data_IF_478795366310
#
_entry.id   IF_478795366310
#
_cell.length_a   1.000
_cell.length_b   1.000
_cell.length_c   1.000
_cell.angle_alpha   90.00
_cell.angle_beta   90.00
_cell.angle_gamma   90.00
#
_symmetry.space_group_name_H-M   'P 1'
#
loop_
_entity.id
_entity.type
_entity.pdbx_description
1 polymer ?
#
# COMPACT_ATOMS: atom_id res chain seq x y z
N UNK A 1 -32.33 -5.67 -6.64
CA UNK A 1 -32.60 -4.06 -6.19
C UNK A 1 -33.06 -4.31 -4.52
N UNK A 2 -34.25 -5.13 -4.43
CA UNK A 2 -34.00 -5.19 -3.03
C UNK A 2 -33.11 -5.80 -2.12
N UNK A 3 -32.11 -6.68 -2.44
CA UNK A 3 -31.08 -6.98 -2.14
C UNK A 3 -30.15 -6.23 -1.20
N UNK A 4 -30.14 -4.95 -2.37
CA UNK A 4 -28.85 -4.06 -1.72
C UNK A 4 -29.40 -3.07 -0.76
N UNK A 5 -31.07 -2.94 -1.02
CA UNK A 5 -31.43 -1.68 -0.29
C UNK A 5 -32.35 -2.25 0.82
N UNK A 6 -32.01 -3.24 1.05
CA UNK A 6 -32.55 -3.96 2.29
C UNK A 6 -31.20 -4.59 3.45
N UNK A 7 -30.25 -4.06 2.52
CA UNK A 7 -28.52 -4.45 3.26
C UNK A 7 -27.50 -3.66 3.04
N UNK A 8 -27.79 -2.51 2.96
CA UNK A 8 -27.55 -0.93 3.04
C UNK A 8 -26.56 -0.79 4.29
N UNK A 9 -27.16 -0.83 5.65
CA UNK A 9 -26.19 -0.68 6.82
C UNK A 9 -25.07 -1.84 6.91
N UNK A 10 -25.33 -2.93 6.28
CA UNK A 10 -24.12 -4.32 5.82
C UNK A 10 -23.13 -3.88 5.02
N UNK A 11 -23.60 -3.49 4.17
CA UNK A 11 -22.60 -3.32 3.06
C UNK A 11 -21.76 -1.86 3.58
N UNK A 12 -22.67 -1.30 3.45
CA UNK A 12 -21.98 0.45 3.95
C UNK A 12 -21.03 -0.05 5.08
N UNK A 13 -21.42 -0.39 6.43
CA UNK A 13 -20.20 -0.75 7.95
C UNK A 13 -18.98 -1.61 6.96
N UNK A 14 -19.30 -2.44 5.86
CA UNK A 14 -18.52 -3.93 5.66
C UNK A 14 -17.29 -2.69 4.90
N UNK A 15 -17.84 -1.77 3.86
CA UNK A 15 -17.30 -0.86 2.78
C UNK A 15 -16.33 0.36 4.12
N UNK A 16 -16.71 0.81 5.14
CA UNK A 16 -16.25 1.42 6.19
C UNK A 16 -14.98 0.78 6.69
N UNK A 17 -14.62 -0.93 7.34
CA UNK A 17 -13.76 -1.26 7.60
C UNK A 17 -12.91 -1.86 6.55
N UNK A 18 -13.65 -2.26 5.28
CA UNK A 18 -12.34 -2.14 4.10
C UNK A 18 -11.85 -0.92 4.00
N UNK A 19 -11.87 0.63 4.26
CA UNK A 19 -11.15 1.43 4.30
C UNK A 19 -10.35 1.66 5.50
N UNK A 20 -11.12 1.70 6.30
CA UNK A 20 -9.67 1.44 7.81
C UNK A 20 -9.13 0.84 7.38
N UNK A 21 -9.11 -0.52 7.52
CA UNK A 21 -7.74 -1.57 7.22
C UNK A 21 -6.65 -1.10 6.20
N UNK A 22 -7.39 -0.72 4.85
CA UNK A 22 -6.27 0.15 3.82
C UNK A 22 -6.00 0.79 4.00
N UNK A 23 -6.35 2.14 4.72
CA UNK A 23 -5.95 3.42 4.78
C UNK A 23 -4.60 3.45 6.36
N UNK A 24 -5.25 2.32 7.15
CA UNK A 24 -4.70 1.97 8.40
C UNK A 24 -2.84 1.16 8.13
N UNK A 25 -3.32 -0.02 7.34
CA UNK A 25 -2.31 -0.91 6.67
C UNK A 25 -1.24 0.23 6.01
N UNK A 26 -1.73 0.71 4.92
CA UNK A 26 -0.64 1.92 4.08
C UNK A 26 -0.12 2.64 4.77
N UNK A 27 -0.70 3.31 5.66
CA UNK A 27 -0.45 4.80 6.87
C UNK A 27 1.07 3.97 7.21
N UNK A 28 0.80 3.04 8.05
CA UNK A 28 2.06 2.10 8.56
C UNK A 28 2.98 1.76 7.72
N UNK A 29 2.42 0.98 6.46
CA UNK A 29 3.18 0.51 5.30
C UNK A 29 3.91 1.52 4.63
N UNK A 30 3.50 2.66 5.05
CA UNK A 30 4.57 3.73 4.02
C UNK A 30 5.26 4.34 5.54
N UNK A 31 5.05 4.50 6.62
CA UNK A 31 5.93 4.95 7.80
C UNK A 31 7.52 3.70 7.71
N UNK A 32 7.09 2.13 8.02
CA UNK A 32 7.96 1.35 8.26
C UNK A 32 8.67 1.40 6.68
N UNK A 33 8.15 1.26 5.79
CA UNK A 33 8.71 0.84 4.07
C UNK A 33 9.98 2.30 4.10
N UNK A 34 9.63 3.39 4.24
CA UNK A 34 10.19 4.79 4.43
C UNK A 34 11.29 4.52 5.11
N UNK A 35 11.42 4.16 6.49
CA UNK A 35 12.76 3.23 7.26
C UNK A 35 13.78 2.27 6.49
N UNK A 36 12.38 1.44 6.22
CA UNK A 36 13.30 0.31 5.67
C UNK A 36 14.38 0.84 4.36
N UNK A 37 13.66 1.75 3.60
CA UNK A 37 14.30 2.31 2.56
C UNK A 37 15.42 3.06 2.69
N UNK A 38 15.35 3.98 3.94
CA UNK A 38 16.55 4.03 4.76
C UNK A 38 17.95 3.34 4.88
N UNK A 39 17.18 2.52 5.27
CA UNK A 39 18.49 1.77 5.54
C UNK A 39 19.30 0.76 4.72
N UNK A 40 17.97 0.78 3.44
CA UNK A 40 18.73 -0.06 2.71
C UNK A 40 19.82 1.00 1.60
N UNK A 41 19.68 2.38 1.43
CA UNK A 41 20.45 3.20 1.07
C UNK A 41 21.39 3.81 2.04
N UNK A 42 21.81 3.14 3.12
CA UNK A 42 22.36 3.52 4.18
C UNK A 42 24.02 2.96 3.44
N UNK A 43 25.34 3.87 3.78
CA UNK A 43 26.60 3.51 3.89
C UNK A 43 26.75 2.31 4.73
N UNK A 44 26.36 1.91 5.76
CA UNK A 44 26.47 0.99 6.93
C UNK A 44 25.45 -0.61 6.21
N UNK A 45 26.76 -1.55 6.16
CA UNK A 45 26.49 -2.64 5.42
C UNK A 45 25.52 -3.62 6.35
N UNK A 46 25.52 -3.78 7.66
CA UNK A 46 24.32 -4.59 8.39
C UNK A 46 22.77 -3.76 8.53
N UNK A 47 22.77 -2.25 8.25
CA UNK A 47 21.68 -1.81 8.17
C UNK A 47 21.05 -2.01 6.42
N UNK A 48 22.30 -2.20 5.32
CA UNK A 48 21.88 -2.65 3.86
C UNK A 48 21.00 -4.19 4.13
N UNK A 49 21.93 -4.89 4.96
CA UNK A 49 21.47 -6.04 4.50
C UNK A 49 20.36 -6.58 5.58
N UNK A 50 19.94 -5.69 6.65
CA UNK A 50 18.99 -5.99 7.22
C UNK A 50 17.62 -5.63 6.45
N UNK A 51 17.58 -4.31 5.86
CA UNK A 51 16.71 -3.76 5.07
C UNK A 51 16.74 -4.81 3.90
N UNK A 52 17.40 -4.94 3.38
CA UNK A 52 17.68 -5.90 1.95
C UNK A 52 16.79 -7.25 2.53
N UNK A 53 16.91 -8.11 3.56
CA UNK A 53 16.02 -9.31 4.36
C UNK A 53 15.03 -8.97 4.93
N UNK A 54 14.65 -7.69 5.32
CA UNK A 54 13.07 -7.67 5.75
C UNK A 54 12.20 -7.19 4.13
N UNK A 55 13.01 -6.44 3.04
CA UNK A 55 12.17 -6.77 1.68
C UNK A 55 11.78 -7.93 0.84
N UNK A 56 12.67 -8.85 1.37
CA UNK A 56 12.68 -10.25 0.83
C UNK A 56 11.40 -10.84 1.30
N UNK A 57 11.99 -10.86 2.83
CA UNK A 57 10.38 -11.44 3.39
C UNK A 57 8.97 -10.91 3.19
N UNK A 58 9.20 -9.70 3.59
CA UNK A 58 7.87 -9.11 3.34
C UNK A 58 7.20 -8.92 1.97
N UNK A 59 8.00 -8.49 0.97
CA UNK A 59 6.68 -8.58 -0.79
C UNK A 59 7.00 -10.82 -1.36
N UNK A 60 7.78 -11.47 -0.37
CA UNK A 60 7.82 -12.73 -0.76
C UNK A 60 6.76 -14.12 0.30
N UNK A 61 6.70 -13.49 1.40
CA UNK A 61 5.50 -14.11 2.23
C UNK A 61 3.74 -13.74 1.70
N UNK A 62 3.23 -14.81 1.45
CA UNK A 62 1.56 -14.93 1.51
C UNK A 62 0.95 -13.92 2.42
N UNK A 63 0.66 -13.06 2.13
CA UNK A 63 -0.42 -12.17 3.13
C UNK A 63 -1.31 -12.80 3.41
N UNK A 64 -1.98 -13.74 3.33
CA UNK A 64 -3.13 -14.51 4.08
C UNK A 64 -2.43 -15.71 5.01
N UNK A 65 -1.36 -15.99 4.20
CA UNK A 65 -0.94 -17.03 5.31
C UNK A 65 -0.07 -16.17 6.71
N UNK A 66 0.06 -14.82 6.36
CA UNK A 66 0.74 -14.18 7.77
C UNK A 66 -0.38 -13.66 8.49
N UNK A 67 -1.42 -13.25 7.79
CA UNK A 67 -2.77 -12.58 8.19
C UNK A 67 -3.07 -13.67 8.95
N UNK A 68 -3.66 -15.59 8.99
CA UNK A 68 -3.91 -16.66 9.63
C UNK A 68 -3.12 -16.39 10.67
N UNK A 69 -1.69 -16.44 10.67
CA UNK A 69 -0.70 -16.85 11.48
C UNK A 69 -1.21 -15.48 12.75
N UNK A 70 -0.94 -14.90 12.30
CA UNK A 70 -1.35 -13.69 13.57
C UNK A 70 -2.55 -13.00 13.99
N UNK A 71 -3.42 -14.02 13.15
CA UNK A 71 -5.03 -14.01 14.01
C UNK A 71 -5.21 -15.23 14.50
N UNK A 72 -4.37 -16.26 14.44
CA UNK A 72 -5.16 -17.64 14.98
C UNK A 72 -3.47 -18.27 15.83
N UNK A 73 -2.68 -17.72 15.58
CA UNK A 73 -0.97 -18.50 16.21
C UNK A 73 -0.89 -17.77 16.75
N UNK A 74 -0.70 -16.20 17.06
CA UNK A 74 -0.18 -15.19 17.92
C UNK A 74 -0.67 -15.34 18.82
N UNK A 75 -2.48 -15.14 19.68
CA UNK A 75 -3.01 -15.59 20.86
C UNK A 75 -2.66 -16.82 21.27
N UNK A 76 -2.40 -17.73 20.87
CA UNK A 76 -2.35 -19.37 21.59
C UNK A 76 -0.61 -19.11 21.87
N UNK A 77 0.10 -18.04 21.01
CA UNK A 77 1.63 -17.91 22.18
C UNK A 77 1.74 -16.93 22.48
N UNK A 78 0.62 -16.37 23.13
CA UNK A 78 0.34 -15.66 24.50
C UNK A 78 0.60 -13.79 23.92
N UNK A 79 0.16 -13.95 22.60
CA UNK A 79 0.43 -12.50 21.90
C UNK A 79 -1.17 -12.23 21.51
N UNK A 80 -2.02 -11.73 22.60
CA UNK A 80 -3.58 -11.79 22.20
C UNK A 80 -3.65 -10.59 20.94
N UNK A 81 -3.63 -10.84 19.86
CA UNK A 81 -3.96 -9.92 18.68
C UNK A 81 -5.39 -10.32 18.35
N UNK A 82 -6.31 -8.77 18.14
CA UNK A 82 -7.81 -9.79 17.81
C UNK A 82 -7.90 -9.23 16.06
N UNK A 83 -8.94 -9.97 15.44
CA UNK A 83 -8.53 -9.98 13.55
C UNK A 83 -8.79 -9.06 13.07
N UNK A 84 -8.98 -7.57 13.42
CA UNK A 84 -8.54 -6.42 12.77
C UNK A 84 -7.63 -5.89 12.73
N UNK A 85 -6.26 -5.51 14.30
CA UNK A 85 -5.39 -5.49 14.11
C UNK A 85 -4.15 -6.33 13.66
N UNK A 86 -5.23 -8.05 13.55
CA UNK A 86 -3.96 -9.11 12.45
C UNK A 86 -4.12 -8.67 10.84
N UNK A 87 -5.78 -8.52 10.58
CA UNK A 87 -5.74 -8.04 8.94
C UNK A 87 -4.59 -6.77 8.87
N UNK A 88 -4.76 -5.89 9.42
CA UNK A 88 -3.91 -4.32 9.24
C UNK A 88 -2.41 -4.74 9.62
N UNK A 89 -2.17 -5.85 10.37
CA UNK A 89 -0.28 -6.20 10.59
C UNK A 89 -0.06 -6.63 9.38
N UNK A 90 -0.78 -7.59 8.96
CA UNK A 90 -0.09 -8.86 7.67
C UNK A 90 -0.12 -7.64 6.34
N UNK A 91 -1.48 -7.09 6.16
CA UNK A 91 -1.25 -5.98 5.04
C UNK A 91 -0.13 -5.06 5.17
N UNK A 92 -0.15 -3.72 6.11
CA UNK A 92 1.15 -3.07 6.91
C UNK A 92 2.69 -3.98 6.12
N UNK A 93 2.75 -5.19 6.74
CA UNK A 93 4.00 -5.57 6.77
C UNK A 93 4.50 -6.31 5.33
N UNK A 94 3.51 -6.77 4.31
CA UNK A 94 3.78 -7.10 3.01
C UNK A 94 4.14 -5.59 2.19
N UNK A 95 2.85 -4.67 2.65
CA UNK A 95 3.29 -3.29 1.88
C UNK A 95 4.04 -2.33 2.11
N UNK A 96 4.85 -2.76 3.19
CA UNK A 96 6.21 -1.74 4.10
C UNK A 96 7.21 -2.43 2.93
N UNK A 97 6.90 -3.66 2.32
CA UNK A 97 8.60 -4.16 1.14
C UNK A 97 8.13 -3.62 0.24
N UNK A 98 6.89 -3.36 -0.18
CA UNK A 98 6.65 -2.61 -1.70
C UNK A 98 7.17 -1.39 -1.75
N UNK A 99 6.41 -0.65 -0.60
CA UNK A 99 6.67 0.70 -0.35
C UNK A 99 8.52 1.33 -0.01
N UNK A 100 9.14 0.48 -0.07
CA UNK A 100 10.36 0.30 0.64
C UNK A 100 11.26 0.05 -1.19
N UNK A 101 10.57 -0.69 -1.96
CA UNK A 101 11.18 -0.82 -3.37
C UNK A 101 10.69 0.53 -4.07
N UNK A 102 9.25 0.82 -4.06
CA UNK A 102 8.77 2.15 -4.68
C UNK A 102 9.72 3.31 -4.13
N UNK A 103 9.89 4.03 -2.82
CA UNK A 103 10.54 5.05 -2.74
C UNK A 103 12.46 4.82 -2.90
N UNK A 104 13.11 3.35 -3.55
CA UNK A 104 14.74 3.07 -4.20
C UNK A 104 14.72 2.92 -5.25
N UNK A 105 13.38 2.50 -5.87
CA UNK A 105 12.96 2.75 -7.35
C UNK A 105 12.97 4.40 -7.93
N UNK A 106 12.24 4.88 -7.10
CA UNK A 106 12.08 6.41 -7.38
C UNK A 106 13.35 7.13 -7.30
N UNK A 107 14.15 6.80 -5.96
CA UNK A 107 15.03 7.41 -5.67
C UNK A 107 16.27 7.57 -7.18
N UNK A 108 16.52 5.99 -7.36
CA UNK A 108 17.48 5.52 -8.24
C UNK A 108 16.97 5.66 -9.79
N UNK A 109 15.67 6.54 -10.14
CA UNK A 109 15.83 6.47 -11.34
C UNK A 109 16.26 7.92 -11.93
N UNK A 110 16.34 8.94 -10.95
CA UNK A 110 17.18 9.83 -11.34
C UNK A 110 18.65 9.66 -12.30
N UNK A 111 18.35 10.20 -13.33
CA UNK A 111 19.58 10.19 -14.22
C UNK A 111 21.43 10.77 -13.93
N UNK A 112 21.93 9.62 -13.42
CA UNK A 112 23.53 9.78 -13.50
C UNK A 112 24.20 11.09 -13.76
N UNK A 113 23.61 11.45 -14.98
CA UNK A 113 24.41 12.74 -15.75
C UNK A 113 23.91 13.72 -15.57
N UNK A 114 22.93 13.67 -14.97
CA UNK A 114 22.45 15.16 -13.98
C UNK A 114 22.86 15.55 -12.93
N UNK A 115 23.17 14.45 -12.03
CA UNK A 115 23.90 14.43 -10.87
C UNK A 115 24.94 14.67 -11.11
N UNK A 116 26.16 14.19 -12.10
CA UNK A 116 27.39 14.69 -12.73
C UNK A 116 27.50 16.03 -13.18
N UNK A 117 26.06 16.53 -14.35
CA UNK A 117 26.31 17.51 -14.80
C UNK A 117 26.26 18.75 -13.67
N UNK A 118 25.54 18.51 -12.54
CA UNK A 118 25.26 19.78 -11.49
C UNK A 118 26.64 19.48 -10.36
N UNK A 119 27.24 18.62 -10.31
CA UNK A 119 28.78 18.67 -9.72
C UNK A 119 29.82 19.23 -10.84
N UNK A 120 29.99 18.88 -11.98
CA UNK A 120 30.48 19.48 -13.00
C UNK A 120 30.67 21.25 -12.70
N UNK A 121 29.11 21.77 -12.44
CA UNK A 121 28.54 23.19 -12.22
C UNK A 121 29.50 23.67 -10.76
N UNK A 122 29.55 22.94 -10.55
CA UNK A 122 30.16 23.45 -8.51
C UNK A 122 28.99 23.03 -7.67
N UNK A 123 27.90 22.69 -8.33
CA UNK A 123 26.46 22.69 -7.34
C UNK A 123 27.37 21.97 -5.59
N UNK A 124 26.88 22.52 -4.36
CA UNK A 124 27.03 21.66 -3.58
C UNK A 124 26.05 19.82 -3.27
N UNK A 125 26.14 19.11 -2.99
CA UNK A 125 25.72 17.84 -2.75
C UNK A 125 24.61 18.08 -2.00
N UNK A 126 24.31 19.11 -1.00
CA UNK A 126 22.46 19.41 -0.42
C UNK A 126 21.64 20.29 -1.50
N UNK A 127 22.18 20.96 -2.21
CA UNK A 127 21.69 21.48 -3.57
C UNK A 127 21.50 20.86 -4.34
N UNK A 128 22.05 20.03 -5.05
CA UNK A 128 21.56 18.70 -5.69
C UNK A 128 20.84 17.90 -5.43
N UNK A 129 20.94 17.46 -4.16
CA UNK A 129 19.91 16.60 -3.43
C UNK A 129 18.18 16.99 -3.97
N UNK A 130 18.47 18.27 -3.01
CA UNK A 130 17.36 19.04 -2.82
C UNK A 130 16.31 20.05 -4.12
N UNK A 131 17.49 19.96 -5.19
CA UNK A 131 17.09 20.42 -6.67
C UNK A 131 16.67 19.69 -7.62
N UNK A 132 17.39 18.77 -7.23
CA UNK A 132 17.45 18.08 -8.60
C UNK A 132 16.76 16.51 -8.30
N UNK A 133 17.47 15.97 -7.23
CA UNK A 133 17.42 14.23 -6.79
C UNK A 133 15.77 14.46 -6.15
N UNK A 134 15.69 14.99 -5.54
CA UNK A 134 14.20 14.57 -4.55
C UNK A 134 13.28 15.06 -4.86
N UNK A 135 12.93 16.27 -6.26
CA UNK A 135 11.91 16.34 -6.30
C UNK A 135 11.72 15.40 -7.73
N UNK A 136 12.47 14.80 -8.89
CA UNK A 136 12.40 13.85 -9.39
C UNK A 136 12.02 12.92 -9.06
N UNK A 137 12.78 12.15 -7.96
CA UNK A 137 12.41 10.57 -7.03
C UNK A 137 10.79 11.09 -6.48
N UNK A 138 10.59 11.83 -6.42
CA UNK A 138 9.48 11.91 -5.59
C UNK A 138 8.13 11.94 -6.62
N UNK A 139 8.52 12.97 -7.42
CA UNK A 139 7.19 12.66 -8.78
C UNK A 139 7.20 11.04 -9.05
N UNK A 140 8.47 10.60 -9.58
CA UNK A 140 8.09 9.02 -9.78
C UNK A 140 7.79 8.13 -9.04
N UNK A 141 8.09 8.30 -7.77
CA UNK A 141 7.56 7.61 -6.64
C UNK A 141 6.05 7.65 -6.19
N UNK A 142 5.40 8.34 -7.13
CA UNK A 142 3.86 8.52 -6.51
C UNK A 142 2.81 7.43 -7.48
N UNK A 143 3.00 7.14 -8.68
CA UNK A 143 2.52 6.14 -9.24
C UNK A 143 2.66 4.68 -8.22
N UNK A 144 3.53 4.43 -8.26
CA UNK A 144 4.33 3.08 -7.48
C UNK A 144 3.36 3.28 -6.10
N UNK A 145 3.61 4.35 -5.42
CA UNK A 145 3.00 4.93 -4.08
C UNK A 145 1.52 3.99 -4.23
N UNK A 146 0.43 5.08 -4.97
CA UNK A 146 -0.45 4.48 -5.35
C UNK A 146 -1.03 3.08 -5.58
N UNK A 147 -0.08 2.01 -6.54
CA UNK A 147 -0.19 1.03 -6.64
C UNK A 147 0.37 0.24 -4.98
N UNK A 148 0.98 0.20 -4.69
CA UNK A 148 0.86 -0.05 -3.46
C UNK A 148 -0.86 0.06 -1.95
N UNK A 149 -0.99 1.26 -2.27
CA UNK A 149 -2.35 1.69 -1.57
C UNK A 149 -3.34 0.59 -2.19
N UNK A 150 -3.45 0.70 -3.55
CA UNK A 150 -4.38 -0.50 -4.27
C UNK A 150 -4.17 -1.95 -3.89
N UNK A 151 -3.08 -2.41 -3.47
CA UNK A 151 -2.59 -3.41 -3.12
C UNK A 151 -3.12 -3.92 -1.73
N UNK A 152 -2.75 -2.61 -1.23
CA UNK A 152 -3.60 -2.93 0.92
C UNK A 152 -5.47 -2.60 0.59
N UNK A 153 -5.56 -1.74 -0.35
CA UNK A 153 -7.03 -1.86 -0.55
C UNK A 153 -7.79 -3.51 -1.27
N UNK A 154 -7.20 -3.78 -2.46
CA UNK A 154 -7.25 -5.48 -2.61
C UNK A 154 -6.77 -5.97 -1.68
N UNK A 155 -5.91 -5.72 -1.01
CA UNK A 155 -5.50 -7.03 -0.16
C UNK A 155 -6.46 -7.05 1.60
N UNK A 156 -7.37 -6.10 1.74
CA UNK A 156 -8.38 -6.09 2.74
C UNK A 156 -9.53 -6.58 2.41
N UNK A 157 -9.56 -7.73 1.29
CA UNK A 157 -10.69 -8.55 0.95
C UNK A 157 -10.08 -9.76 1.48
N UNK A 158 -9.11 -10.39 1.67
CA UNK A 158 -8.60 -11.43 2.29
C UNK A 158 -8.80 -11.63 3.75
N UNK A 159 -9.04 -10.56 4.39
CA UNK A 159 -9.60 -10.63 5.92
C UNK A 159 -11.30 -11.10 6.01
N UNK A 160 -11.78 -11.59 4.73
CA UNK A 160 -13.11 -12.30 5.37
C UNK A 160 -12.64 -13.55 5.37
N UNK A 161 -11.43 -13.84 4.93
CA UNK A 161 -11.11 -15.33 5.31
C UNK A 161 -10.72 -15.71 7.15
N UNK A 162 -10.39 -14.79 7.40
CA UNK A 162 -10.00 -14.67 8.62
C UNK A 162 -11.59 -14.50 9.66
N UNK A 163 -12.68 -13.96 9.27
CA UNK A 163 -14.11 -13.62 9.71
C UNK A 163 -14.01 -11.95 9.89
N UNK A 164 -13.34 -11.18 9.60
CA UNK A 164 -13.20 -9.79 9.81
C UNK A 164 -14.60 -9.38 8.79
N UNK A 165 -15.20 -8.64 9.16
CA UNK A 165 -16.58 -7.87 8.57
C UNK A 165 -16.21 -6.55 7.71
N UNK A 166 -15.97 -6.82 7.05
CA UNK A 166 -15.34 -6.16 5.77
C UNK A 166 -16.57 -6.72 4.52
N UNK A 167 -16.13 -5.71 3.42
CA UNK A 167 -17.15 -5.84 2.32
C UNK A 167 -16.92 -7.26 1.20
N UNK A 168 -16.37 -7.57 1.69
CA UNK A 168 -15.99 -9.46 1.19
C UNK A 168 -16.61 -10.18 1.60
N UNK A 169 -16.49 -10.35 2.87
CA UNK A 169 -17.72 -10.96 4.20
C UNK A 169 -18.99 -10.40 4.24
N UNK A 170 -19.10 -9.40 3.88
CA UNK A 170 -20.48 -8.92 4.01
C UNK A 170 -20.93 -9.77 2.66
N UNK A 171 -20.47 -9.43 1.29
CA UNK A 171 -20.45 -10.39 0.82
C UNK A 171 -20.91 -11.53 0.05
N UNK A 172 -20.12 -12.57 1.08
CA UNK A 172 -20.34 -13.86 1.68
C UNK A 172 -21.09 -14.34 1.70
N UNK A 173 -21.78 -13.35 3.13
CA UNK A 173 -23.02 -13.21 4.07
C UNK A 173 -24.04 -12.97 3.00
N UNK A 174 -24.40 -12.45 2.24
CA UNK A 174 -25.57 -12.05 1.67
C UNK A 174 -25.74 -12.68 0.58
N UNK A 175 -24.66 -13.68 -0.23
CA UNK A 175 -24.56 -14.86 -0.75
C UNK A 175 -25.55 -16.31 -0.16
N UNK A 176 -24.64 -16.00 0.85
CA UNK A 176 -25.61 -17.32 1.59
C UNK A 176 -27.16 -17.54 2.15
N UNK A 177 -27.86 -15.90 2.10
CA UNK A 177 -29.05 -15.76 2.55
C UNK A 177 -29.10 -15.65 1.32
N UNK A 178 -29.29 -15.55 -0.20
CA UNK A 178 -30.27 -14.46 -1.02
C UNK A 178 -29.32 -16.11 -2.10
N UNK A 179 -28.65 -16.75 -2.06
CA UNK A 179 -28.03 -17.64 -3.21
C UNK A 179 -27.64 -17.16 -4.53
N UNK A 180 -27.80 -15.77 -4.35
CA UNK A 180 -26.55 -14.86 -5.39
C UNK A 180 -25.73 -14.56 -6.21
N UNK A 181 -24.95 -15.69 -6.06
CA UNK A 181 -23.37 -15.36 -5.89
C UNK A 181 -22.93 -14.40 -6.89
N UNK A 182 -23.33 -14.65 -8.68
CA UNK A 182 -22.89 -13.74 -9.61
C UNK A 182 -23.19 -12.32 -9.06
N UNK A 183 -24.42 -11.85 -8.23
CA UNK A 183 -24.57 -10.70 -8.60
C UNK A 183 -23.87 -9.82 -7.77
N UNK A 184 -24.18 -10.38 -6.14
CA UNK A 184 -23.43 -10.21 -5.34
C UNK A 184 -21.93 -9.75 -5.06
N UNK A 185 -21.39 -10.91 -5.99
CA UNK A 185 -19.67 -10.71 -6.24
C UNK A 185 -19.52 -9.33 -6.89
N UNK A 186 -20.34 -9.52 -8.10
CA UNK A 186 -20.20 -8.56 -8.89
C UNK A 186 -20.28 -7.29 -8.78
N UNK A 187 -21.31 -7.26 -7.51
CA UNK A 187 -21.57 -5.56 -7.04
C UNK A 187 -20.16 -5.24 -6.17
N UNK A 188 -19.48 -6.38 -5.12
CA UNK A 188 -18.24 -6.19 -4.82
C UNK A 188 -16.85 -5.95 -4.95
N UNK A 189 -17.16 -6.38 -6.16
CA UNK A 189 -16.12 -6.16 -7.27
C UNK A 189 -16.00 -5.23 -8.24
N UNK A 190 -17.14 -4.38 -8.48
CA UNK A 190 -17.03 -3.31 -8.99
C UNK A 190 -16.98 -2.60 -7.74
N UNK A 191 -17.41 -2.14 -6.74
CA UNK A 191 -17.09 -1.51 -5.79
C UNK A 191 -15.48 -1.28 -5.60
N UNK A 192 -14.74 -2.48 -5.43
CA UNK A 192 -13.57 -2.33 -5.00
C UNK A 192 -12.65 -2.01 -6.16
N UNK A 193 -13.15 -2.19 -7.87
CA UNK A 193 -12.61 -1.43 -8.79
C UNK A 193 -13.12 0.09 -8.35
N UNK A 194 -14.25 0.53 -8.65
CA UNK A 194 -14.32 1.96 -8.30
C UNK A 194 -13.32 2.84 -7.60
N UNK A 195 -13.52 1.99 -6.10
CA UNK A 195 -11.96 2.59 -5.15
C UNK A 195 -10.83 2.46 -6.02
N UNK A 196 -10.29 1.68 -6.26
CA UNK A 196 -8.93 1.12 -6.97
C UNK A 196 -9.08 2.57 -8.34
N UNK A 197 -9.62 2.80 -9.21
CA UNK A 197 -9.87 3.87 -10.66
C UNK A 197 -9.67 5.04 -9.63
N UNK A 198 -10.40 5.46 -8.38
CA UNK A 198 -10.48 6.50 -8.01
C UNK A 198 -8.89 6.97 -7.29
N UNK A 199 -8.68 5.89 -6.64
CA UNK A 199 -7.06 5.96 -6.58
C UNK A 199 -6.11 5.99 -7.61
N UNK A 200 -5.94 5.42 -8.34
CA UNK A 200 -5.83 6.12 -9.69
C UNK A 200 -5.51 7.65 -10.08
N UNK A 201 -7.00 7.55 -10.32
CA UNK A 201 -7.25 9.23 -10.78
C UNK A 201 -6.25 10.12 -9.44
N UNK A 202 -6.41 9.97 -8.81
CA UNK A 202 -5.66 10.92 -7.31
C UNK A 202 -4.38 11.23 -7.68
N UNK A 203 -3.64 9.69 -7.53
CA UNK A 203 -2.34 9.24 -7.53
C UNK A 203 -2.06 10.30 -8.76
N UNK A 204 -2.54 10.41 -10.33
CA UNK A 204 -2.45 10.84 -11.05
C UNK A 204 -2.10 12.78 -11.44
N UNK A 205 -3.55 13.34 -10.71
CA UNK A 205 -3.64 14.39 -10.06
C UNK A 205 -2.40 14.81 -9.08
N UNK A 206 -2.15 13.80 -8.61
CA UNK A 206 -1.23 14.46 -7.45
C UNK A 206 0.66 14.40 -7.99
N UNK A 207 0.60 13.45 -9.03
CA UNK A 207 1.73 13.02 -10.33
C UNK A 207 2.18 14.74 -10.99
N UNK A 208 0.82 14.74 -11.44
CA UNK A 208 1.10 16.03 -12.57
C UNK A 208 0.88 17.34 -11.84
N UNK A 209 1.18 17.72 -10.81
CA UNK A 209 1.15 18.41 -9.44
C UNK A 209 2.55 18.90 -9.26
N UNK A 210 3.36 17.38 -9.04
CA UNK A 210 4.87 17.60 -8.78
C UNK A 210 5.66 17.62 -10.31
N UNK A 211 5.15 17.16 -11.16
CA UNK A 211 5.67 17.09 -12.60
C UNK A 211 5.67 18.38 -13.15
N UNK A 212 4.26 18.97 -13.02
CA UNK A 212 4.08 20.22 -14.10
C UNK A 212 4.67 21.21 -13.27
N UNK A 213 5.09 21.46 -12.26
CA UNK A 213 5.52 22.83 -11.18
C UNK A 213 7.15 23.08 -12.04
N UNK A 214 7.46 22.41 -13.03
CA UNK A 214 8.74 22.30 -13.96
C UNK A 214 8.59 22.32 -15.62
N UNK A 215 8.25 22.24 -15.64
CA UNK A 215 7.78 22.17 -17.82
C UNK A 215 7.77 23.73 -18.25
N UNK A 216 7.31 24.52 -17.00
CA UNK A 216 7.01 25.58 -17.29
C UNK A 216 8.39 26.67 -17.16
N UNK A 217 9.48 26.22 -16.44
CA UNK A 217 11.02 26.76 -16.11
C UNK A 217 12.08 26.26 -16.76
N UNK A 218 11.84 25.37 -17.82
CA UNK A 218 13.12 25.51 -18.55
C UNK A 218 12.73 25.94 -19.65
#
# INVERSE_FOLDING_TARGET
MRIITDNLGMIGSGLATTLGIALLAYAGALVVGTLIAVCRVSPVPPLRTLGAVWVTIACNIPTLCLMILLAFVAPRAGVPISLFPAAVGAILFAGSGYVCEAVRSGINSVAKGQIEAARALGMPFGLIIREIVLPQALARTVQPLVNVFISCLIGSALAAAIGVHELTHATQQLNLRYAEAVFTFLLSGLTYLALAFGATRLGGLIERRLAGGREVRA
#
